data_IF_912474504874
#
_entry.id   IF_912474504874
#
_cell.length_a   1.000
_cell.length_b   1.000
_cell.length_c   1.000
_cell.angle_alpha   90.00
_cell.angle_beta   90.00
_cell.angle_gamma   90.00
#
_symmetry.space_group_name_H-M   'P 1'
#
loop_
_entity.id
_entity.type
_entity.pdbx_description
1 polymer ?
#
# COMPACT_ATOMS: atom_id res chain seq x y z
N UNK A 1 -19.41 -2.90 2.41
CA UNK A 1 -18.15 -4.06 2.25
C UNK A 1 -17.66 -3.92 3.56
N UNK A 2 -17.60 -2.99 4.22
CA UNK A 2 -16.86 -2.56 5.29
C UNK A 2 -17.07 -3.71 6.34
N UNK A 3 -18.19 -4.04 6.14
CA UNK A 3 -19.08 -4.47 7.41
C UNK A 3 -19.04 -6.34 7.07
N UNK A 4 -18.63 -6.36 5.30
CA UNK A 4 -18.99 -7.64 5.20
C UNK A 4 -17.79 -8.71 5.23
N UNK A 5 -16.59 -7.64 5.01
CA UNK A 5 -15.60 -8.56 5.30
C UNK A 5 -14.43 -7.85 5.68
N UNK A 6 -14.31 -6.81 5.56
CA UNK A 6 -12.77 -6.01 6.15
C UNK A 6 -12.80 -5.93 7.67
N UNK A 7 -13.72 -5.22 8.04
CA UNK A 7 -14.32 -5.99 10.22
C UNK A 7 -15.11 -7.33 10.31
N UNK A 8 -15.40 -7.89 9.72
CA UNK A 8 -16.16 -9.03 9.80
C UNK A 8 -15.37 -10.08 9.69
N UNK A 9 -14.39 -10.50 8.93
CA UNK A 9 -13.37 -11.49 9.10
C UNK A 9 -12.22 -11.30 10.54
N UNK A 10 -11.71 -10.12 10.46
CA UNK A 10 -10.72 -9.63 11.56
C UNK A 10 -11.58 -10.12 12.41
N UNK A 11 -13.17 -9.96 12.91
CA UNK A 11 -13.69 -9.80 14.16
C UNK A 11 -13.96 -11.67 14.54
N UNK A 12 -14.14 -12.29 13.33
CA UNK A 12 -14.48 -13.32 13.74
C UNK A 12 -13.10 -14.61 13.81
N UNK A 13 -11.83 -14.23 13.38
CA UNK A 13 -10.30 -14.30 14.04
C UNK A 13 -10.40 -13.90 15.53
N UNK A 14 -10.72 -12.66 15.36
CA UNK A 14 -10.16 -12.16 17.24
C UNK A 14 -11.87 -13.38 18.29
N UNK A 15 -12.55 -13.19 17.86
CA UNK A 15 -13.95 -14.29 18.63
C UNK A 15 -13.30 -15.90 18.57
N UNK A 16 -12.49 -15.62 18.17
CA UNK A 16 -11.84 -17.69 17.60
C UNK A 16 -10.76 -17.74 18.17
N UNK A 17 -10.10 -16.90 18.84
CA UNK A 17 -8.75 -16.75 19.19
C UNK A 17 -7.23 -16.82 18.41
N UNK A 18 -7.94 -16.98 16.88
CA UNK A 18 -6.91 -17.12 15.67
C UNK A 18 -7.26 -17.24 14.46
N UNK A 19 -6.41 -17.03 13.54
CA UNK A 19 -6.49 -17.28 12.10
C UNK A 19 -7.67 -18.77 11.98
N UNK A 20 -8.63 -18.71 11.52
CA UNK A 20 -9.87 -19.97 11.57
C UNK A 20 -10.41 -19.86 10.32
N UNK A 21 -10.53 -21.06 9.42
CA UNK A 21 -11.20 -21.21 7.89
C UNK A 21 -12.75 -20.86 8.10
N UNK A 22 -13.00 -19.73 7.75
CA UNK A 22 -14.36 -19.26 7.28
C UNK A 22 -14.78 -19.79 5.87
N UNK A 23 -15.11 -20.86 5.60
CA UNK A 23 -15.50 -21.48 4.63
C UNK A 23 -17.02 -21.22 3.57
N UNK A 24 -17.74 -20.22 4.52
CA UNK A 24 -19.28 -19.14 3.70
C UNK A 24 -18.76 -17.75 3.89
N UNK A 25 -17.43 -17.49 4.02
CA UNK A 25 -16.84 -16.10 3.80
C UNK A 25 -15.83 -16.28 2.56
N UNK A 26 -15.63 -15.83 1.44
CA UNK A 26 -14.97 -15.88 0.68
C UNK A 26 -13.95 -15.41 0.45
N UNK A 27 -13.96 -14.36 1.20
CA UNK A 27 -12.86 -12.92 1.32
C UNK A 27 -11.64 -13.21 2.48
N UNK A 28 -12.29 -14.26 3.16
CA UNK A 28 -11.02 -15.04 4.15
C UNK A 28 -10.13 -15.45 3.63
N UNK A 29 -9.98 -15.96 2.12
CA UNK A 29 -9.18 -16.53 1.32
C UNK A 29 -8.10 -15.31 0.25
N UNK A 30 -8.76 -14.07 0.64
CA UNK A 30 -8.07 -12.72 -0.09
C UNK A 30 -6.44 -12.22 1.21
N UNK A 31 -6.16 -11.48 0.13
CA UNK A 31 -4.76 -11.23 0.96
C UNK A 31 -5.48 -10.01 1.81
N UNK A 32 -4.62 -9.95 3.22
CA UNK A 32 -5.71 -9.26 4.40
C UNK A 32 -4.53 -7.93 5.39
N UNK A 33 -3.34 -7.59 4.44
CA UNK A 33 -2.69 -6.91 5.36
C UNK A 33 -3.16 -5.84 6.25
N UNK A 34 -3.67 -4.76 5.61
CA UNK A 34 -4.79 -4.10 6.42
C UNK A 34 -5.94 -4.30 7.30
N UNK A 35 -6.70 -5.51 7.27
CA UNK A 35 -7.43 -6.17 8.04
C UNK A 35 -6.70 -6.50 9.20
N UNK A 36 -5.50 -7.03 9.35
CA UNK A 36 -4.55 -7.58 10.36
C UNK A 36 -4.71 -6.58 11.04
N UNK A 37 -4.41 -5.21 10.34
CA UNK A 37 -3.92 -3.99 11.30
C UNK A 37 -5.58 -3.51 11.94
N UNK A 38 -6.81 -3.41 11.39
CA UNK A 38 -7.97 -3.63 11.83
C UNK A 38 -8.27 -4.44 12.82
N UNK A 39 -7.72 -5.66 12.83
CA UNK A 39 -7.74 -6.95 13.85
C UNK A 39 -7.06 -6.49 15.29
N UNK A 40 -6.16 -5.83 14.97
CA UNK A 40 -5.27 -4.87 16.33
C UNK A 40 -6.04 -3.38 16.74
N UNK A 41 -6.29 -3.27 15.81
CA UNK A 41 -7.97 -2.11 16.50
C UNK A 41 -9.04 -2.84 16.99
N UNK A 42 -9.08 -3.63 16.93
CA UNK A 42 -11.22 -4.51 17.43
C UNK A 42 -10.23 -5.14 18.63
N UNK A 43 -9.02 -5.65 18.65
CA UNK A 43 -8.44 -6.41 19.67
C UNK A 43 -8.61 -5.42 21.39
N UNK A 44 -7.89 -4.20 20.72
CA UNK A 44 -8.21 -2.70 21.41
C UNK A 44 -10.00 -2.51 21.67
N UNK A 45 -10.67 -2.74 21.37
CA UNK A 45 -11.87 -2.98 21.35
C UNK A 45 -12.79 -2.06 20.79
N UNK A 46 -12.70 -1.19 19.35
CA UNK A 46 -13.08 -0.32 18.79
C UNK A 46 -13.18 -0.70 17.39
N UNK A 47 -14.23 -0.55 16.81
CA UNK A 47 -14.68 -0.54 15.31
C UNK A 47 -14.23 1.06 14.71
N UNK A 48 -14.48 1.86 15.51
CA UNK A 48 -13.82 3.14 15.57
C UNK A 48 -12.40 3.35 15.40
N UNK A 49 -11.78 2.66 16.18
CA UNK A 49 -10.01 2.90 15.96
C UNK A 49 -9.83 1.83 15.20
N UNK A 50 -10.47 1.17 14.32
CA UNK A 50 -10.21 0.26 13.16
C UNK A 50 -10.10 1.82 11.75
N UNK A 51 -11.25 2.58 12.22
CA UNK A 51 -11.22 3.81 10.94
C UNK A 51 -10.70 4.54 10.81
N UNK A 52 -10.33 4.80 12.31
CA UNK A 52 -9.46 5.94 12.36
C UNK A 52 -7.70 5.25 11.85
N UNK A 53 -7.53 3.64 12.12
CA UNK A 53 -6.26 3.26 11.75
C UNK A 53 -6.22 3.48 10.14
N UNK A 54 -7.22 3.33 9.39
CA UNK A 54 -7.54 3.53 7.90
C UNK A 54 -7.14 5.27 7.75
N UNK A 55 -7.75 5.84 8.23
CA UNK A 55 -7.58 7.03 8.15
C UNK A 55 -5.93 7.42 8.01
N UNK A 56 -5.35 7.42 9.11
CA UNK A 56 -4.22 7.52 10.01
C UNK A 56 -3.37 7.00 8.35
N UNK A 57 -3.54 5.71 7.41
CA UNK A 57 -2.70 5.50 6.69
C UNK A 57 -3.30 6.69 5.44
N UNK A 58 -4.52 6.98 5.48
CA UNK A 58 -4.57 7.98 4.06
C UNK A 58 -4.08 9.40 4.55
N UNK A 59 -3.84 10.00 5.53
CA UNK A 59 -2.93 11.09 6.51
C UNK A 59 -1.62 10.68 5.46
N UNK A 60 -1.25 9.61 5.77
CA UNK A 60 0.43 9.55 5.51
C UNK A 60 0.49 9.34 3.80
N UNK A 61 -0.82 8.73 3.29
CA UNK A 61 -0.59 8.98 1.41
C UNK A 61 -0.57 10.21 1.01
N UNK A 62 -1.93 11.37 1.67
CA UNK A 62 -1.77 13.19 1.69
C UNK A 62 -0.42 13.41 1.42
N UNK A 63 -0.03 13.04 2.81
CA UNK A 63 1.61 13.80 3.60
C UNK A 63 3.11 13.29 2.07
N UNK A 64 2.62 12.14 1.51
CA UNK A 64 3.53 11.87 0.64
C UNK A 64 2.97 12.04 -0.99
N UNK A 65 2.05 12.81 -0.92
CA UNK A 65 1.23 13.44 -1.95
C UNK A 65 1.96 14.72 -1.93
N UNK A 66 2.10 15.66 -0.94
CA UNK A 66 2.55 16.59 -1.19
C UNK A 66 3.97 16.76 -0.84
N UNK A 67 4.68 16.30 -0.49
CA UNK A 67 5.97 15.60 -0.60
C UNK A 67 6.73 15.78 -2.20
N UNK A 68 6.16 14.59 -2.64
CA UNK A 68 6.28 14.45 -3.88
C UNK A 68 6.10 15.86 -4.87
N UNK A 69 4.94 16.47 -4.81
CA UNK A 69 4.25 17.71 -5.60
C UNK A 69 5.10 19.04 -5.50
N UNK A 70 5.81 18.56 -3.65
CA UNK A 70 6.85 19.86 -3.12
C UNK A 70 8.19 19.38 -4.33
N UNK A 71 8.84 18.43 -4.51
CA UNK A 71 9.43 17.95 -5.22
C UNK A 71 9.71 18.48 -6.93
N UNK A 72 8.44 18.57 -7.23
CA UNK A 72 7.70 18.54 -8.75
C UNK A 72 7.68 19.84 -9.42
N UNK A 73 6.69 20.63 -8.36
CA UNK A 73 6.15 21.93 -8.70
C UNK A 73 6.45 22.64 -7.85
N UNK A 74 7.32 22.67 -6.99
CA UNK A 74 8.01 23.28 -6.10
C UNK A 74 6.44 23.87 -4.69
N UNK A 75 7.45 24.62 -3.47
CA UNK A 75 6.87 24.62 -2.30
C UNK A 75 5.67 25.66 -2.41
N UNK A 76 5.14 26.54 -3.36
CA UNK A 76 4.22 27.16 -3.38
C UNK A 76 3.06 26.41 -4.08
N UNK A 77 3.12 25.48 -4.50
CA UNK A 77 1.96 24.85 -5.48
C UNK A 77 1.56 23.76 -5.04
N UNK A 78 2.94 23.08 -4.05
CA UNK A 78 2.68 21.55 -3.35
C UNK A 78 1.28 20.77 -2.74
N UNK A 79 0.28 21.68 -2.16
CA UNK A 79 -0.67 21.74 -1.27
C UNK A 79 -1.86 21.30 -2.97
N UNK A 80 -1.39 21.44 -3.78
CA UNK A 80 -2.65 21.69 -5.11
C UNK A 80 -2.89 20.11 -5.34
N UNK A 81 -1.66 19.09 -5.09
CA UNK A 81 -2.01 17.58 -5.22
C UNK A 81 -3.08 16.87 -4.49
N UNK A 82 -2.74 17.29 -3.03
CA UNK A 82 -3.07 16.42 -2.23
C UNK A 82 -4.78 16.76 -1.98
N UNK A 83 -4.99 18.87 -2.63
CA UNK A 83 -6.42 19.06 -2.57
C UNK A 83 -7.03 18.21 -3.87
N UNK A 84 -6.72 18.45 -4.76
CA UNK A 84 -7.13 17.32 -6.10
C UNK A 84 -7.37 16.40 -5.75
N UNK A 85 -7.07 15.44 -5.06
CA UNK A 85 -6.91 14.19 -4.68
C UNK A 85 -8.40 14.25 -3.92
N UNK A 86 -8.33 15.03 -2.49
CA UNK A 86 -9.53 14.97 -1.74
C UNK A 86 -10.57 15.15 -2.22
N UNK A 87 -10.34 16.06 -3.61
CA UNK A 87 -11.86 16.68 -3.86
C UNK A 87 -12.81 15.97 -5.11
N UNK A 88 -12.02 14.44 -4.84
CA UNK A 88 -12.64 13.23 -5.63
C UNK A 88 -13.74 13.00 -4.93
N UNK A 89 -14.88 13.06 -5.59
CA UNK A 89 -16.19 12.68 -5.30
C UNK A 89 -16.51 11.52 -3.92
N UNK A 90 -15.76 10.34 -4.07
CA UNK A 90 -15.36 9.17 -2.98
C UNK A 90 -14.48 9.22 -2.21
N UNK A 91 -13.53 10.07 -2.09
CA UNK A 91 -12.67 10.17 -1.44
C UNK A 91 -13.44 10.02 0.30
N UNK A 92 -14.03 10.68 0.09
CA UNK A 92 -14.60 11.01 1.90
C UNK A 92 -15.64 9.89 1.98
N UNK A 93 -16.04 8.93 1.58
CA UNK A 93 -16.76 8.05 1.24
C UNK A 93 -15.88 7.00 1.93
N UNK A 94 -14.94 6.48 0.94
CA UNK A 94 -14.32 5.58 0.77
C UNK A 94 -12.74 5.84 2.43
N UNK A 95 -12.53 7.63 2.84
CA UNK A 95 -11.82 7.39 3.64
C UNK A 95 -12.24 7.15 5.04
N UNK A 96 -13.65 7.77 5.61
CA UNK A 96 -14.40 7.63 6.39
C UNK A 96 -14.67 6.15 7.04
N UNK A 97 -14.71 5.03 5.78
CA UNK A 97 -14.97 3.69 6.45
C UNK A 97 -13.97 2.41 6.02
N UNK A 98 -14.04 1.69 6.82
CA UNK A 98 -12.79 0.86 7.15
C UNK A 98 -13.11 -0.21 5.59
N UNK A 99 -12.59 1.14 4.45
CA UNK A 99 -12.30 0.65 3.43
C UNK A 99 -10.74 0.14 2.91
N UNK A 100 -10.28 -0.75 1.77
CA UNK A 100 -8.61 -1.18 1.79
C UNK A 100 -8.14 -0.28 0.63
N UNK A 101 -8.80 0.46 0.17
CA UNK A 101 -8.95 0.80 -1.51
C UNK A 101 -7.82 2.08 -1.30
N UNK A 102 -7.84 3.04 -0.42
CA UNK A 102 -6.83 4.39 -0.20
C UNK A 102 -5.67 3.89 0.67
N UNK A 103 -5.51 2.62 1.28
CA UNK A 103 -4.42 2.13 1.68
C UNK A 103 -3.95 1.11 0.72
N UNK A 104 -4.57 0.48 -0.15
CA UNK A 104 -3.69 -0.35 -1.32
C UNK A 104 -3.13 1.14 -1.97
N UNK A 105 -4.01 2.06 -2.14
CA UNK A 105 -3.67 2.85 -3.30
C UNK A 105 -2.25 4.15 -2.39
N UNK A 106 -1.99 4.42 -1.28
CA UNK A 106 -1.14 4.42 -1.16
C UNK A 106 0.17 3.32 -1.10
N UNK A 107 -0.09 2.18 -0.60
CA UNK A 107 1.33 1.57 -1.05
C UNK A 107 1.35 1.56 -2.42
N UNK A 108 0.85 1.57 -3.21
CA UNK A 108 1.29 1.74 -5.06
C UNK A 108 2.09 3.30 -5.17
N UNK A 109 1.62 4.09 -4.54
CA UNK A 109 1.81 5.29 -4.60
C UNK A 109 3.51 5.31 -4.37
N UNK A 110 3.36 4.98 -3.11
CA UNK A 110 4.81 4.50 -2.01
C UNK A 110 5.89 3.77 -3.29
N UNK A 111 5.52 2.65 -3.62
CA UNK A 111 6.59 2.30 -4.53
C UNK A 111 6.95 3.02 -5.51
N UNK A 112 5.88 3.70 -6.47
CA UNK A 112 6.11 4.58 -7.53
C UNK A 112 7.56 5.65 -6.70
N UNK A 113 6.90 5.92 -5.91
CA UNK A 113 7.59 7.56 -5.35
C UNK A 113 9.23 6.87 -5.31
N UNK A 114 9.24 5.46 -4.31
CA UNK A 114 10.47 5.19 -3.69
C UNK A 114 10.99 4.44 -5.45
N UNK A 115 10.50 4.19 -6.55
CA UNK A 115 11.19 3.79 -7.70
C UNK A 115 12.20 5.73 -8.45
N UNK A 116 11.29 6.14 -8.45
CA UNK A 116 11.21 7.33 -8.73
C UNK A 116 12.79 7.73 -8.46
N UNK A 117 12.73 7.92 -6.85
CA UNK A 117 14.18 8.29 -6.29
C UNK A 117 14.83 7.50 -5.86
N UNK A 118 14.81 6.00 -6.36
CA UNK A 118 15.88 5.17 -6.22
C UNK A 118 16.77 5.40 -8.16
N UNK A 119 15.68 6.31 -8.99
CA UNK A 119 16.32 6.12 -10.05
C UNK A 119 17.09 7.57 -10.36
N UNK A 120 16.31 8.68 -9.53
CA UNK A 120 17.13 10.15 -9.29
C UNK A 120 18.28 10.19 -8.32
N UNK A 121 18.32 9.41 -7.50
CA UNK A 121 19.36 9.25 -6.31
C UNK A 121 19.96 8.70 -6.45
N UNK A 122 20.39 7.34 -7.20
CA UNK A 122 21.36 6.47 -7.50
C UNK A 122 21.16 5.96 -6.48
N UNK A 123 20.50 4.98 -5.69
CA UNK A 123 20.33 4.66 -4.62
C UNK A 123 19.63 3.40 -4.36
N UNK A 124 20.29 2.00 -4.13
CA UNK A 124 19.88 1.03 -3.67
C UNK A 124 18.56 1.05 -2.76
N UNK A 125 18.42 1.55 -1.93
CA UNK A 125 17.86 1.74 -0.44
C UNK A 125 16.19 2.05 -1.08
N UNK A 126 16.28 2.80 -1.86
CA UNK A 126 14.92 3.59 -2.86
C UNK A 126 14.48 2.07 -3.25
N UNK A 127 14.89 1.34 -4.37
CA UNK A 127 14.68 -0.28 -4.69
C UNK A 127 14.12 -0.95 -3.48
N UNK A 128 14.97 -0.93 -2.73
CA UNK A 128 14.38 -2.01 -1.81
C UNK A 128 13.21 -1.61 -1.19
N UNK A 129 12.86 -0.13 -0.88
CA UNK A 129 11.90 0.36 -0.34
C UNK A 129 10.29 0.25 -1.22
N UNK A 130 10.58 0.18 -2.88
CA UNK A 130 9.73 0.39 -3.68
C UNK A 130 9.45 -1.49 -3.83
N UNK A 131 10.39 -2.47 -3.76
CA UNK A 131 9.44 -3.60 -3.30
C UNK A 131 8.82 -4.15 -2.40
N UNK A 132 9.32 -3.76 -1.19
CA UNK A 132 7.83 -3.33 0.33
C UNK A 132 7.10 -3.19 0.04
N UNK A 133 7.04 -1.94 -0.19
CA UNK A 133 5.53 -1.23 -0.49
C UNK A 133 4.69 -1.95 -2.26
N UNK A 134 5.28 -1.89 -2.97
CA UNK A 134 4.65 -3.04 -3.48
C UNK A 134 4.28 -4.46 -3.42
N UNK A 135 4.85 -5.16 -2.55
CA UNK A 135 4.28 -6.33 -1.98
C UNK A 135 3.49 -6.00 -1.13
N UNK A 136 3.58 -4.92 0.06
CA UNK A 136 2.53 -4.44 1.02
C UNK A 136 1.54 -4.14 -0.45
N UNK A 137 1.33 -3.45 -0.96
CA UNK A 137 0.12 -2.96 -1.96
C UNK A 137 -0.74 -4.58 -2.13
N UNK A 138 0.11 -5.66 -2.81
CA UNK A 138 -0.63 -6.81 -3.23
C UNK A 138 -1.02 -7.81 -2.19
N UNK A 139 -0.58 -7.45 -0.55
CA UNK A 139 -0.58 -8.35 0.34
C UNK A 139 -2.29 -7.16 0.94
N UNK A 140 -2.16 -6.27 0.14
CA UNK A 140 -3.56 -5.20 1.18
C UNK A 140 -4.66 -5.86 -0.13
N UNK A 141 -4.29 -6.33 -1.51
CA UNK A 141 -5.32 -6.00 -1.65
C UNK A 141 -5.26 -6.71 -3.75
N UNK A 142 -5.80 -8.12 -4.18
CA UNK A 142 -5.21 -8.74 -5.09
C UNK A 142 -5.06 -7.75 -6.20
N UNK A 143 -5.81 -6.93 -7.11
CA UNK A 143 -6.31 -6.09 -8.15
C UNK A 143 -4.62 -5.23 -8.36
N UNK A 144 -3.84 -5.51 -7.33
CA UNK A 144 -2.54 -4.08 -7.43
C UNK A 144 -1.33 -5.45 -7.81
N UNK A 145 -1.47 -6.21 -7.79
CA UNK A 145 -0.63 -7.65 -8.63
C UNK A 145 -0.08 -6.74 -9.74
N UNK A 146 -0.36 -5.98 -10.25
CA UNK A 146 -0.09 -5.25 -11.84
C UNK A 146 0.85 -4.41 -11.68
N UNK A 147 0.95 -3.95 -10.43
CA UNK A 147 2.15 -3.57 -9.37
C UNK A 147 3.78 -4.20 -9.62
N UNK A 148 3.37 -5.03 -9.59
CA UNK A 148 5.11 -6.43 -9.68
C UNK A 148 5.32 -6.07 -11.38
N UNK A 149 5.06 -6.34 -12.38
CA UNK A 149 5.32 -6.48 -13.59
C UNK A 149 6.03 -5.17 -13.82
N UNK A 150 5.40 -3.97 -13.38
CA UNK A 150 5.57 -2.34 -13.80
C UNK A 150 6.82 -2.50 -12.71
N UNK A 151 7.15 -2.54 -11.77
CA UNK A 151 8.18 -2.48 -10.69
C UNK A 151 9.19 -3.13 -11.44
N UNK A 152 9.33 -4.49 -11.80
CA UNK A 152 10.29 -5.50 -12.47
C UNK A 152 10.78 -5.06 -13.71
N UNK A 153 9.60 -4.12 -14.48
CA UNK A 153 10.09 -3.45 -15.78
C UNK A 153 10.80 -2.05 -15.26
N UNK A 154 10.55 -1.01 -14.41
CA UNK A 154 11.27 0.00 -13.96
C UNK A 154 12.82 -0.42 -13.56
N UNK A 155 12.96 -1.86 -12.67
CA UNK A 155 14.59 -2.80 -12.39
C UNK A 155 15.24 -2.30 -13.27
N UNK A 156 14.13 -3.05 -14.35
CA UNK A 156 15.10 -3.53 -15.94
C UNK A 156 15.83 -2.25 -16.90
N UNK A 157 15.12 -1.36 -16.99
CA UNK A 157 15.29 -0.05 -17.61
C UNK A 157 16.43 0.40 -16.65
N UNK A 158 16.57 0.11 -15.27
CA UNK A 158 17.47 0.94 -14.87
C UNK A 158 18.29 0.03 -15.00
N UNK A 159 18.38 -1.01 -14.90
CA UNK A 159 19.77 -1.71 -14.87
C UNK A 159 20.64 -2.02 -16.01
N UNK A 160 19.87 -1.73 -17.31
CA UNK A 160 20.14 -1.70 -18.35
C UNK A 160 21.15 0.08 -18.84
N UNK A 161 20.39 1.02 -18.23
CA UNK A 161 21.56 2.21 -18.13
C UNK A 161 22.10 2.59 -17.01
N UNK A 162 22.26 1.67 -16.53
CA UNK A 162 23.51 1.80 -15.44
C UNK A 162 24.69 0.86 -15.19
N UNK A 163 24.28 -0.59 -16.59
CA UNK A 163 25.74 -1.51 -16.60
C UNK A 163 25.80 -2.06 -15.13
N UNK A 164 24.62 -2.08 -14.03
CA UNK A 164 24.95 -3.11 -12.55
C UNK A 164 23.97 -4.10 -12.66
N UNK A 165 24.09 -5.16 -13.62
CA UNK A 165 22.81 -6.31 -13.58
C UNK A 165 23.03 -6.86 -12.83
N UNK A 166 24.47 -7.16 -11.61
CA UNK A 166 23.95 -7.74 -10.30
C UNK A 166 23.19 -6.90 -9.43
N UNK A 167 23.14 -6.24 -9.26
CA UNK A 167 22.13 -5.10 -8.27
C UNK A 167 20.53 -4.91 -8.62
N UNK A 168 20.37 -5.33 -10.13
CA UNK A 168 19.11 -5.39 -10.85
C UNK A 168 18.66 -7.07 -10.78
N UNK A 169 19.31 -7.67 -10.61
CA UNK A 169 19.13 -9.14 -10.14
C UNK A 169 18.58 -9.11 -8.85
N UNK A 170 19.57 -8.98 -8.31
CA UNK A 170 19.41 -9.05 -6.83
C UNK A 170 17.44 -8.48 -6.06
N UNK A 171 17.51 -6.53 -6.85
CA UNK A 171 16.39 -6.23 -6.37
C UNK A 171 15.08 -7.09 -7.27
N UNK A 172 15.33 -7.50 -8.54
CA UNK A 172 14.29 -8.75 -8.96
C UNK A 172 13.66 -9.48 -7.62
N UNK A 173 14.56 -10.29 -7.18
CA UNK A 173 14.52 -11.64 -6.07
C UNK A 173 13.94 -11.30 -4.96
N UNK A 174 14.33 -9.51 -4.48
CA UNK A 174 13.67 -9.12 -3.40
C UNK A 174 12.69 -8.94 -4.07
N UNK A 175 11.69 -8.37 -4.86
CA UNK A 175 10.93 -7.78 -5.34
C UNK A 175 9.56 -8.97 -5.70
N UNK A 176 10.18 -10.49 -6.10
CA UNK A 176 9.91 -11.93 -6.06
C UNK A 176 9.32 -12.34 -4.67
N UNK A 177 10.43 -12.12 -3.79
CA UNK A 177 9.77 -12.73 -2.38
C UNK A 177 9.45 -11.73 -1.88
N UNK A 178 9.39 -10.53 -1.45
CA UNK A 178 8.35 -10.03 -0.85
C UNK A 178 6.65 -9.70 -1.32
N UNK A 179 6.98 -10.27 -2.86
CA UNK A 179 5.23 -10.47 -3.18
C UNK A 179 4.67 -11.97 -2.71
N UNK A 180 5.62 -12.61 -2.23
CA UNK A 180 5.19 -14.11 -1.49
C UNK A 180 4.98 -14.00 0.13
N UNK A 181 5.29 -12.94 1.22
CA UNK A 181 5.19 -12.88 2.39
C UNK A 181 4.05 -11.72 2.35
#
# INVERSE_FOLDING_TARGET
>A
DALVYHLAVPKAFLQAGGLVNLPNNIYSFFPQQIEMLYLFALALGSDSLAQLTGLGVVFLLLFALWQYSKQKVGKSYAWLTPLIFISTPTFFSVASSAYVDLQAAAYVFLAFYAWENGYTRKQSSWFFLMTLFAGAAVATQLTTVIVLPLAFLGLSIHGRTHKNTSQTAGQCLLLLLGSLL
#
